data_IF_216119619124
#
_entry.id   IF_216119619124
#
_cell.length_a   1.000
_cell.length_b   1.000
_cell.length_c   1.000
_cell.angle_alpha   90.00
_cell.angle_beta   90.00
_cell.angle_gamma   90.00
#
_symmetry.space_group_name_H-M   'P 1'
#
loop_
_entity.id
_entity.type
_entity.pdbx_description
1 polymer ?
#
# COMPACT_ATOMS: atom_id res chain seq x y z
N UNK A 1 49.98 30.83 2.93
CA UNK A 1 49.10 29.43 2.83
C UNK A 1 49.45 29.22 1.82
N UNK A 2 49.59 28.23 1.86
CA UNK A 2 50.03 26.59 1.14
C UNK A 2 48.92 26.10 -0.06
N UNK A 3 48.91 26.29 -1.48
CA UNK A 3 48.15 25.88 -1.93
C UNK A 3 46.89 24.52 -2.00
N UNK A 4 47.58 23.80 -0.71
CA UNK A 4 47.50 22.31 -0.47
C UNK A 4 45.96 22.71 0.52
N UNK A 5 46.21 23.32 1.35
CA UNK A 5 44.98 24.13 2.15
C UNK A 5 43.32 24.62 1.48
N UNK A 6 43.75 24.90 0.10
CA UNK A 6 42.61 25.55 -0.79
C UNK A 6 42.21 24.31 -1.05
N UNK A 7 42.82 23.70 -1.47
CA UNK A 7 42.27 22.11 -2.16
C UNK A 7 41.47 21.39 -0.97
N UNK A 8 42.07 21.14 0.07
CA UNK A 8 41.25 20.71 0.99
C UNK A 8 40.81 20.92 1.53
N UNK A 9 40.01 21.91 1.73
CA UNK A 9 38.74 22.92 2.28
C UNK A 9 37.93 22.44 1.06
N UNK A 10 38.11 22.56 -0.39
CA UNK A 10 37.31 22.43 -1.60
C UNK A 10 36.75 20.71 -1.59
N UNK A 11 37.58 20.10 -1.36
CA UNK A 11 37.10 18.52 -0.95
C UNK A 11 36.33 18.61 -0.28
N UNK A 12 36.73 19.00 1.19
CA UNK A 12 36.02 18.91 2.46
C UNK A 12 34.44 19.27 1.99
N UNK A 13 34.35 20.62 1.48
CA UNK A 13 32.91 21.38 1.22
C UNK A 13 31.96 20.02 0.18
N UNK A 14 32.94 19.85 -1.17
CA UNK A 14 32.35 18.65 -1.80
C UNK A 14 31.42 17.75 -1.24
N UNK A 15 32.46 16.80 -0.07
CA UNK A 15 32.28 15.71 1.07
C UNK A 15 31.46 15.97 1.41
N UNK A 16 31.00 16.77 2.18
CA UNK A 16 29.65 17.62 3.44
C UNK A 16 28.53 17.36 2.44
N UNK A 17 28.55 18.08 1.14
CA UNK A 17 27.55 17.66 0.07
C UNK A 17 26.83 16.41 0.20
N UNK A 18 27.66 15.07 -0.18
CA UNK A 18 27.12 14.00 -0.17
C UNK A 18 26.91 13.30 1.03
N UNK A 19 27.13 13.61 2.12
CA UNK A 19 26.82 12.54 3.42
C UNK A 19 25.28 13.41 3.73
N UNK A 20 25.15 14.50 3.10
CA UNK A 20 23.62 14.88 3.07
C UNK A 20 22.08 13.91 2.64
N UNK A 21 22.86 13.24 1.52
CA UNK A 21 21.98 12.41 0.71
C UNK A 21 22.18 10.66 0.79
N UNK A 22 22.56 11.01 2.07
CA UNK A 22 22.97 8.91 2.36
C UNK A 22 21.99 8.73 3.09
N UNK A 23 21.31 7.45 2.47
CA UNK A 23 19.89 7.17 2.64
C UNK A 23 19.31 6.47 4.04
N UNK A 24 19.06 6.87 4.97
CA UNK A 24 18.58 5.97 6.40
C UNK A 24 18.40 4.78 6.18
N UNK A 25 18.46 4.08 7.07
CA UNK A 25 17.98 1.94 7.09
C UNK A 25 16.88 1.96 7.04
N UNK A 26 15.86 3.39 7.28
CA UNK A 26 14.56 3.34 6.58
C UNK A 26 13.94 2.88 5.45
N UNK A 27 14.86 3.96 4.76
CA UNK A 27 14.80 4.23 3.46
C UNK A 27 15.23 3.48 2.54
N UNK A 28 16.29 2.85 2.75
CA UNK A 28 17.18 1.45 2.35
C UNK A 28 15.97 0.09 2.64
N UNK A 29 15.28 0.11 3.57
CA UNK A 29 14.70 -1.01 3.57
C UNK A 29 13.24 -0.98 2.81
N UNK A 30 12.82 0.52 2.99
CA UNK A 30 11.78 1.10 1.82
C UNK A 30 11.58 0.43 0.62
N UNK A 31 12.93 0.89 0.19
CA UNK A 31 13.40 0.83 -1.39
C UNK A 31 13.44 -0.72 -1.35
N UNK A 32 13.86 -1.96 -0.69
CA UNK A 32 13.99 -3.08 -0.81
C UNK A 32 12.59 -3.90 -0.80
N UNK A 33 11.54 -3.28 -0.13
CA UNK A 33 10.43 -4.04 0.08
C UNK A 33 9.43 -3.33 -1.68
N UNK A 34 9.88 -2.31 -1.79
CA UNK A 34 9.49 -1.33 -3.20
C UNK A 34 9.77 -2.77 -4.27
N UNK A 35 11.22 -2.76 -4.22
CA UNK A 35 11.56 -3.41 -5.85
C UNK A 35 11.18 -4.95 -5.36
N UNK A 36 11.31 -5.52 -4.54
CA UNK A 36 10.48 -6.73 -4.22
C UNK A 36 9.06 -6.82 -4.71
N UNK A 37 8.46 -5.56 -4.24
CA UNK A 37 6.62 -5.63 -4.72
C UNK A 37 6.60 -5.44 -6.34
N UNK A 38 7.71 -4.67 -6.90
CA UNK A 38 7.63 -4.49 -8.33
C UNK A 38 8.40 -5.98 -8.97
N UNK A 39 9.07 -6.52 -8.42
CA UNK A 39 9.21 -7.98 -8.81
C UNK A 39 8.25 -8.97 -8.88
N UNK A 40 7.08 -8.99 -7.92
CA UNK A 40 5.83 -9.90 -7.72
C UNK A 40 4.84 -9.05 -8.93
N UNK A 41 5.13 -7.99 -9.59
CA UNK A 41 4.08 -7.41 -10.44
C UNK A 41 3.16 -5.74 -9.19
N UNK A 42 3.35 -5.92 -8.24
CA UNK A 42 2.90 -5.10 -7.95
C UNK A 42 3.17 -3.17 -8.21
N UNK A 43 2.68 -3.07 -8.56
CA UNK A 43 2.82 -1.26 -8.43
C UNK A 43 2.60 -0.68 -6.86
N UNK A 44 3.61 0.20 -6.99
CA UNK A 44 3.69 1.09 -5.32
C UNK A 44 3.48 2.59 -5.90
N UNK A 45 2.47 3.47 -4.84
CA UNK A 45 2.28 4.21 -5.23
C UNK A 45 1.94 5.01 -3.56
N UNK A 46 2.65 6.60 -3.95
CA UNK A 46 2.70 6.93 -2.52
C UNK A 46 1.13 8.10 -2.14
N UNK A 47 0.36 8.09 -1.17
CA UNK A 47 -1.20 8.33 -1.08
C UNK A 47 -0.95 9.88 -1.11
N UNK A 48 -1.39 10.65 -1.31
CA UNK A 48 -1.55 12.44 -0.71
C UNK A 48 -2.79 12.18 0.34
N UNK A 49 -2.54 13.04 0.73
CA UNK A 49 -3.54 13.60 1.62
C UNK A 49 -4.92 13.55 1.14
N UNK A 50 -4.63 14.50 -0.11
CA UNK A 50 -6.43 14.70 -1.08
C UNK A 50 -6.67 13.38 -1.79
N UNK A 51 -6.15 12.34 -1.56
CA UNK A 51 -6.82 11.00 -1.75
C UNK A 51 -7.67 10.44 -1.01
N UNK A 52 -7.66 10.64 0.53
CA UNK A 52 -8.45 10.05 1.91
C UNK A 52 -8.84 11.20 2.58
N UNK A 53 -9.63 11.74 1.42
CA UNK A 53 -10.53 12.67 2.03
C UNK A 53 -11.91 12.68 2.67
N UNK A 54 -12.21 11.51 3.08
CA UNK A 54 -13.03 11.20 3.98
C UNK A 54 -13.01 10.51 5.36
N UNK A 55 -14.06 11.99 6.11
CA UNK A 55 -13.73 12.45 7.39
C UNK A 55 -13.49 11.04 8.55
N UNK A 56 -14.16 9.56 7.95
CA UNK A 56 -13.77 8.34 8.86
C UNK A 56 -12.42 7.87 8.66
N UNK A 57 -11.51 8.66 8.07
CA UNK A 57 -9.83 8.15 7.85
C UNK A 57 -8.81 9.63 8.42
N UNK A 58 -7.89 9.20 9.38
CA UNK A 58 -6.74 9.83 9.72
C UNK A 58 -6.10 9.74 9.19
N UNK A 59 -5.58 10.66 8.04
CA UNK A 59 -4.76 10.62 7.11
C UNK A 59 -3.59 10.52 7.63
N UNK A 60 -2.40 9.29 7.10
CA UNK A 60 -1.13 9.21 8.43
C UNK A 60 -0.06 9.62 6.71
N UNK A 61 1.27 10.73 7.55
CA UNK A 61 2.37 11.03 6.14
C UNK A 61 3.15 9.59 6.26
N UNK A 62 3.35 9.29 4.53
CA UNK A 62 4.04 7.87 4.16
C UNK A 62 2.83 6.58 4.11
N UNK A 63 1.83 7.09 4.06
CA UNK A 63 1.20 5.99 3.07
C UNK A 63 1.26 5.39 2.04
N UNK A 64 1.57 4.44 1.84
CA UNK A 64 2.09 3.96 0.26
C UNK A 64 1.18 2.52 -0.15
N UNK A 65 -0.16 2.55 -1.33
CA UNK A 65 -0.24 1.97 -1.77
C UNK A 65 0.21 0.44 -2.46
N UNK A 66 -0.29 -0.28 -2.50
CA UNK A 66 0.71 -1.40 -3.14
C UNK A 66 -0.56 -2.09 -4.50
N UNK A 67 -0.77 -1.79 -5.47
CA UNK A 67 -1.63 -2.29 -6.14
C UNK A 67 -1.44 -3.41 -7.39
N UNK A 68 -2.30 -4.60 -7.35
CA UNK A 68 -2.19 -5.41 -8.02
C UNK A 68 -2.97 -4.88 -9.28
N UNK A 69 -2.52 -5.20 -10.63
CA UNK A 69 -3.39 -4.24 -11.56
C UNK A 69 -4.02 -5.58 -11.75
N UNK A 70 -5.54 -5.15 -12.79
CA UNK A 70 -6.24 -6.44 -13.48
C UNK A 70 -5.24 -6.81 -14.60
N UNK A 71 -5.10 -8.06 -14.82
CA UNK A 71 -4.61 -8.96 -15.57
C UNK A 71 -5.19 -8.99 -17.28
N UNK A 72 -6.73 -9.12 -17.00
CA UNK A 72 -7.63 -9.11 -18.53
C UNK A 72 -8.46 -7.69 -18.17
N UNK A 73 -8.44 -7.44 -19.51
CA UNK A 73 -8.70 -6.00 -19.62
C UNK A 73 -10.64 -6.28 -20.05
N UNK A 74 -11.25 -7.66 -19.97
CA UNK A 74 -12.23 -7.82 -19.91
C UNK A 74 -12.85 -7.59 -18.38
N UNK A 75 -12.20 -8.32 -17.38
CA UNK A 75 -12.69 -8.21 -15.93
C UNK A 75 -12.61 -6.82 -15.74
N UNK A 76 -11.35 -6.20 -16.10
CA UNK A 76 -11.57 -4.91 -15.86
C UNK A 76 -12.58 -3.99 -16.08
N UNK A 77 -12.98 -4.03 -17.15
CA UNK A 77 -14.04 -3.88 -18.38
C UNK A 77 -15.29 -4.35 -17.32
N UNK A 78 -15.90 -5.32 -17.07
CA UNK A 78 -16.51 -5.79 -15.98
C UNK A 78 -16.74 -5.40 -14.70
N UNK A 79 -15.51 -5.36 -13.83
CA UNK A 79 -15.23 -4.66 -12.60
C UNK A 79 -15.94 -3.13 -12.82
N UNK A 80 -15.49 -2.47 -13.70
CA UNK A 80 -15.86 -0.88 -13.93
C UNK A 80 -17.34 -0.86 -14.45
N UNK A 81 -18.24 -1.59 -15.16
CA UNK A 81 -19.59 -1.82 -15.61
C UNK A 81 -20.43 -2.14 -14.57
N UNK A 82 -20.06 -2.80 -13.46
CA UNK A 82 -20.99 -3.65 -12.75
C UNK A 82 -21.24 -2.52 -11.37
N UNK A 83 -20.34 -1.78 -11.37
CA UNK A 83 -20.15 -0.41 -10.28
C UNK A 83 -20.19 -0.65 -9.33
N UNK A 84 -18.82 -2.33 -9.16
CA UNK A 84 -18.77 -2.71 -7.50
C UNK A 84 -16.85 -1.87 -7.57
N UNK A 85 -16.87 -0.66 -7.93
CA UNK A 85 -16.00 0.41 -7.96
C UNK A 85 -16.23 0.86 -6.36
N UNK A 86 -14.65 0.99 -5.70
CA UNK A 86 -14.51 1.54 -4.23
C UNK A 86 -14.78 0.05 -3.40
N UNK A 87 -14.83 -0.95 -2.67
CA UNK A 87 -14.86 -1.25 -1.40
C UNK A 87 -13.77 -0.53 -0.86
N UNK A 88 -13.57 0.47 0.26
CA UNK A 88 -12.79 0.13 1.02
C UNK A 88 -12.79 -0.33 2.44
N UNK A 89 -12.03 -1.75 2.27
CA UNK A 89 -12.14 -2.35 3.53
C UNK A 89 -11.19 -1.68 4.76
N UNK A 90 -11.74 -0.44 5.80
CA UNK A 90 -10.64 -0.04 6.43
C UNK A 90 -10.95 -0.24 7.41
N UNK A 91 -9.34 -0.34 8.87
CA UNK A 91 -9.33 -0.18 9.93
C UNK A 91 -9.81 1.24 10.88
N UNK A 92 -10.71 0.75 11.86
CA UNK A 92 -11.76 1.59 12.28
C UNK A 92 -10.58 3.17 12.92
N UNK A 93 -10.68 3.89 12.99
CA UNK A 93 -10.29 5.36 13.96
C UNK A 93 -9.49 4.65 15.27
N UNK A 94 -10.37 3.88 16.22
CA UNK A 94 -10.52 4.05 17.64
C UNK A 94 -9.37 2.81 18.05
N UNK A 95 -8.89 1.98 16.80
CA UNK A 95 -8.25 0.92 17.31
C UNK A 95 -6.67 1.79 17.44
N UNK A 96 -5.84 1.47 18.02
CA UNK A 96 -4.75 1.99 18.28
C UNK A 96 -3.60 1.03 16.90
N UNK A 97 -2.85 2.18 16.24
CA UNK A 97 -2.56 1.83 15.64
C UNK A 97 -1.12 0.16 15.82
N UNK A 98 -0.72 0.61 16.76
CA UNK A 98 0.48 -0.53 17.15
C UNK A 98 0.38 -1.87 17.64
N UNK A 99 -1.51 -2.13 18.05
CA UNK A 99 -1.20 -3.19 19.15
C UNK A 99 -2.46 -4.32 18.59
N UNK A 100 -3.20 -4.07 17.25
CA UNK A 100 -4.33 -5.14 17.23
C UNK A 100 -4.01 -6.05 15.63
N UNK A 101 -4.35 -7.28 15.70
CA UNK A 101 -4.95 -7.83 14.23
C UNK A 101 -6.08 -6.83 13.24
N UNK A 102 -5.40 -7.28 11.84
CA UNK A 102 -6.53 -6.50 11.00
C UNK A 102 -8.04 -6.50 11.25
N UNK A 103 -8.53 -5.50 11.55
CA UNK A 103 -9.75 -5.51 11.99
C UNK A 103 -10.70 -4.81 10.87
N UNK A 104 -10.51 -4.90 9.72
CA UNK A 104 -11.02 -4.58 8.15
C UNK A 104 -12.49 -4.52 8.29
N UNK A 105 -13.01 -3.48 8.19
CA UNK A 105 -14.37 -2.92 8.08
C UNK A 105 -14.90 -2.55 7.07
N UNK A 106 -16.20 -2.82 6.53
CA UNK A 106 -16.35 -1.88 5.21
C UNK A 106 -16.84 -0.44 5.61
N UNK A 107 -16.26 0.33 4.61
CA UNK A 107 -16.27 1.67 4.48
C UNK A 107 -16.50 2.18 3.22
N UNK A 108 -17.09 2.49 3.02
CA UNK A 108 -17.32 3.60 1.49
C UNK A 108 -18.85 3.08 0.73
N UNK A 109 -19.92 3.82 0.17
CA UNK A 109 -20.87 3.22 -0.30
C UNK A 109 -20.97 3.89 -1.87
N UNK A 110 -20.95 2.88 -2.55
CA UNK A 110 -21.15 2.89 -3.98
C UNK A 110 -21.60 1.21 -4.72
N UNK A 111 -20.91 0.48 -3.73
CA UNK A 111 -20.28 -0.52 -4.38
C UNK A 111 -21.33 -1.71 -4.41
N UNK A 112 -21.91 -2.55 -5.05
CA UNK A 112 -23.25 -3.55 -4.29
C UNK A 112 -22.61 -4.96 -4.42
N UNK A 113 -21.67 -4.76 -3.46
CA UNK A 113 -21.36 -6.06 -2.28
C UNK A 113 -22.34 -6.58 -1.27
N UNK A 114 -22.75 -7.63 -1.46
CA UNK A 114 -23.53 -8.31 -0.33
C UNK A 114 -22.49 -8.17 1.19
N UNK A 115 -23.36 -8.10 2.02
CA UNK A 115 -22.72 -7.96 3.04
C UNK A 115 -21.98 -9.61 3.64
N UNK A 116 -22.09 -10.38 2.87
CA UNK A 116 -21.88 -11.94 2.85
C UNK A 116 -20.34 -11.78 2.30
N UNK A 117 -20.66 -11.61 1.13
CA UNK A 117 -19.20 -11.05 0.32
C UNK A 117 -18.13 -10.22 1.09
N UNK A 118 -18.20 -9.36 1.74
CA UNK A 118 -17.66 -8.14 2.42
C UNK A 118 -17.18 -9.26 3.58
N UNK A 119 -17.91 -10.05 4.10
CA UNK A 119 -17.73 -11.03 5.31
C UNK A 119 -16.47 -11.92 5.25
N UNK A 120 -17.16 -12.70 3.88
CA UNK A 120 -15.59 -13.16 3.55
C UNK A 120 -14.06 -12.74 3.21
N UNK A 121 -14.04 -11.20 2.62
CA UNK A 121 -13.10 -10.68 1.95
C UNK A 121 -12.37 -10.24 3.38
N UNK A 122 -13.14 -9.47 4.15
CA UNK A 122 -12.67 -9.53 5.44
C UNK A 122 -12.09 -10.44 6.35
N UNK A 123 -12.90 -11.61 6.50
CA UNK A 123 -12.35 -12.51 7.26
C UNK A 123 -10.47 -13.30 6.57
N UNK A 124 -11.03 -13.04 5.43
CA UNK A 124 -9.57 -13.49 4.40
C UNK A 124 -8.47 -12.60 4.87
N UNK A 125 -8.54 -11.11 4.70
CA UNK A 125 -7.61 -10.32 5.02
C UNK A 125 -6.95 -10.53 6.21
N UNK A 126 -7.89 -10.38 7.45
CA UNK A 126 -7.36 -11.32 8.75
C UNK A 126 -6.69 -11.96 8.98
N UNK A 127 -6.86 -13.43 8.19
CA UNK A 127 -6.79 -14.32 8.62
C UNK A 127 -4.88 -14.39 7.49
N UNK A 128 -4.85 -13.99 6.30
CA UNK A 128 -3.61 -13.67 5.31
C UNK A 128 -2.71 -12.42 6.45
N UNK A 129 -2.99 -11.54 6.36
CA UNK A 129 -2.60 -10.31 6.89
C UNK A 129 -2.39 -10.39 8.40
N UNK A 130 -0.80 -10.02 8.09
CA UNK A 130 -0.19 -10.30 10.14
C UNK A 130 0.46 -8.72 10.22
N UNK A 131 0.04 -7.83 9.43
CA UNK A 131 0.09 -6.26 9.36
C UNK A 131 -0.93 -5.78 9.44
N UNK A 132 -0.78 -4.58 10.33
CA UNK A 132 -1.75 -3.49 10.00
C UNK A 132 -2.25 -2.70 9.03
N UNK A 133 -2.94 -3.15 8.04
CA UNK A 133 -4.15 -2.56 7.22
C UNK A 133 -4.15 -1.82 7.05
N UNK A 134 -4.79 0.01 6.71
CA UNK A 134 -5.15 0.51 6.48
C UNK A 134 -6.55 0.10 5.66
N UNK A 135 -6.45 0.05 4.42
CA UNK A 135 -7.45 0.23 3.39
C UNK A 135 -7.31 -0.77 2.56
N UNK A 136 -8.11 -1.62 1.92
CA UNK A 136 -8.13 -2.39 0.91
C UNK A 136 -9.02 -1.69 0.27
N UNK A 137 -8.51 -1.59 -1.20
CA UNK A 137 -9.42 -0.81 -2.36
C UNK A 137 -9.38 -1.51 -3.54
N UNK A 138 -10.79 -1.35 -4.47
CA UNK A 138 -11.08 -2.01 -5.60
C UNK A 138 -11.71 -1.13 -6.63
N UNK A 139 -10.54 -1.00 -7.64
CA UNK A 139 -11.08 0.24 -8.33
C UNK A 139 -10.52 -0.08 -10.02
N UNK A 140 -10.63 0.50 -10.77
CA UNK A 140 -10.63 0.23 -12.03
C UNK A 140 -9.42 -0.35 -12.80
N UNK A 141 -8.28 0.61 -12.04
CA UNK A 141 -6.84 0.20 -12.54
C UNK A 141 -6.38 -1.76 -11.62
N UNK A 142 -7.32 -1.90 -10.66
CA UNK A 142 -6.83 -3.06 -10.07
C UNK A 142 -7.49 -3.23 -8.90
N UNK A 143 -6.84 -4.19 -7.83
CA UNK A 143 -6.84 -3.73 -6.24
C UNK A 143 -5.97 -3.79 -5.54
N UNK A 144 -5.86 -3.17 -4.52
CA UNK A 144 -4.82 -2.21 -3.77
C UNK A 144 -5.03 -2.48 -2.50
N UNK A 145 -3.73 -2.47 -1.45
CA UNK A 145 -3.58 -2.24 -0.51
C UNK A 145 -3.00 -1.12 0.39
N UNK A 146 -4.05 -0.13 1.28
CA UNK A 146 -2.93 1.22 1.86
C UNK A 146 -2.60 0.37 3.10
N UNK A 147 -1.27 1.33 3.32
CA UNK A 147 -0.80 0.59 4.64
C UNK A 147 0.44 1.81 5.10
N UNK A 148 0.93 1.53 5.98
CA UNK A 148 2.25 1.84 6.69
C UNK A 148 3.46 1.12 6.13
N UNK A 149 4.03 1.42 5.50
CA UNK A 149 5.46 0.54 5.19
C UNK A 149 6.39 0.16 6.52
N UNK A 150 6.49 -1.37 6.80
CA UNK A 150 7.16 -1.79 7.85
C UNK A 150 6.99 -3.21 8.00
N UNK A 151 8.03 -4.38 8.87
CA UNK A 151 8.09 -5.41 8.18
C UNK A 151 9.54 -5.75 7.43
N UNK A 152 8.83 -6.92 6.84
CA UNK A 152 9.77 -8.02 5.75
C UNK A 152 9.73 -8.09 4.70
N UNK A 153 10.32 -8.04 3.74
CA UNK A 153 9.87 -9.09 2.35
C UNK A 153 8.94 -10.20 2.08
N UNK A 154 8.79 -10.76 3.71
CA UNK A 154 7.20 -11.51 3.62
C UNK A 154 5.69 -11.24 4.02
N UNK A 155 6.31 -9.67 4.41
CA UNK A 155 4.95 -9.08 4.38
C UNK A 155 4.75 -8.69 3.06
N UNK A 156 5.08 -8.57 2.30
CA UNK A 156 5.10 -8.12 0.79
C UNK A 156 4.33 -9.59 -0.28
N UNK A 157 4.99 -10.97 0.35
CA UNK A 157 4.40 -11.82 -0.08
C UNK A 157 3.01 -12.24 0.46
N UNK A 158 2.89 -11.81 1.91
CA UNK A 158 1.54 -11.76 2.25
C UNK A 158 0.54 -11.61 1.52
N UNK A 159 0.82 -9.64 1.48
CA UNK A 159 0.37 -8.57 0.70
C UNK A 159 -0.52 -9.32 -0.83
N UNK A 160 0.98 -9.80 -1.52
CA UNK A 160 0.64 -9.98 -2.57
C UNK A 160 -0.19 -11.64 -2.81
N UNK A 161 -0.28 -12.18 -1.80
CA UNK A 161 -0.53 -13.50 -2.34
C UNK A 161 -2.58 -12.80 -1.46
N UNK A 162 -2.86 -12.45 -0.74
CA UNK A 162 -3.85 -11.44 -0.29
C UNK A 162 -4.79 -10.69 -1.74
N UNK A 163 -3.75 -9.99 -2.37
CA UNK A 163 -4.20 -9.37 -3.49
C UNK A 163 -4.43 -10.37 -4.70
N UNK A 164 -3.76 -11.35 -5.30
CA UNK A 164 -4.44 -12.36 -6.08
C UNK A 164 -5.41 -13.15 -5.60
N UNK A 165 -5.31 -13.35 -4.46
CA UNK A 165 -6.61 -14.39 -4.20
C UNK A 165 -8.03 -13.35 -4.09
N UNK A 166 -8.06 -12.08 -3.76
CA UNK A 166 -8.87 -11.02 -3.88
C UNK A 166 -9.06 -11.09 -5.18
N UNK A 167 -8.27 -10.78 -6.48
CA UNK A 167 -8.69 -10.44 -8.06
C UNK A 167 -9.39 -12.10 -8.27
N UNK A 168 -9.42 -13.00 -8.13
CA UNK A 168 -9.44 -14.76 -8.24
C UNK A 168 -10.93 -14.71 -7.80
N UNK A 169 -11.00 -14.56 -6.60
CA UNK A 169 -12.20 -14.41 -6.15
C UNK A 169 -13.02 -12.88 -6.46
N UNK A 170 -12.70 -12.24 -6.84
CA UNK A 170 -13.76 -11.33 -7.70
C UNK A 170 -14.16 -11.29 -9.09
N UNK A 171 -13.18 -12.17 -9.37
CA UNK A 171 -13.37 -12.84 -11.36
C UNK A 171 -14.68 -14.03 -11.17
N UNK A 172 -14.87 -14.35 -9.97
CA UNK A 172 -15.85 -15.69 -9.85
C UNK A 172 -17.44 -15.03 -9.71
N UNK A 173 -17.30 -13.65 -9.22
CA UNK A 173 -18.47 -12.67 -8.66
C UNK A 173 -18.67 -11.71 -9.63
N UNK A 174 -18.12 -11.30 -10.63
CA UNK A 174 -18.22 -10.37 -12.01
C UNK A 174 -18.97 -10.88 -13.07
#
# INVERSE_FOLDING_TARGET
MSPFWVIGLIILVALSSLYQVMPNKRQRMQARLRQYAAEQGLRTRLILKSYIDDKRYHWHPGLVSYALPWQDKALMEKACSSGKQAILLARPANDSFESSPCNLIVMGAKARYSAQELDIIAKQGNATLSVPIIAVEINAEGVAIHWLEQGSVETIKKIEAFLRWLQTYLSTQL
#
